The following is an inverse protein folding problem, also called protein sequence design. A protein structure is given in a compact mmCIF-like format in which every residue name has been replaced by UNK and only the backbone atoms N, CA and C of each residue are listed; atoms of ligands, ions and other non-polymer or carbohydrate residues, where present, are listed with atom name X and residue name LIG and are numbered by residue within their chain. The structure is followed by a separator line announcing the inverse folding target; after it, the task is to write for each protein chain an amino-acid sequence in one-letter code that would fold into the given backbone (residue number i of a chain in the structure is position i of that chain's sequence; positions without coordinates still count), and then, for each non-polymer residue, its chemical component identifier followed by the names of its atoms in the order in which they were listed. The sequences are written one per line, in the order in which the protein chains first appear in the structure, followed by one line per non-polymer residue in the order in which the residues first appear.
data_IF_359189349267
#
_entry.id   IF_359189349267
#
_cell.length_a   1.000
_cell.length_b   1.000
_cell.length_c   1.000
_cell.angle_alpha   90.00
_cell.angle_beta   90.00
_cell.angle_gamma   90.00
#
_symmetry.space_group_name_H-M   'P 1'
#
loop_
_entity.id
_entity.type
_entity.pdbx_description
1 polymer ?
#
# COMPACT_ATOMS: atom_id res chain seq x y z
N UNK A 1 6.82 6.43 37.30
CA UNK A 1 7.24 6.02 35.93
C UNK A 1 6.79 5.18 35.47
N UNK A 2 6.23 5.42 34.45
CA UNK A 2 5.32 4.29 33.03
C UNK A 2 6.29 3.01 32.74
N UNK A 3 5.91 1.86 33.06
CA UNK A 3 6.72 0.73 32.60
C UNK A 3 7.23 0.83 30.66
N UNK A 4 6.09 1.75 29.90
CA UNK A 4 6.37 1.79 28.90
C UNK A 4 6.78 3.30 28.31
N UNK A 5 7.06 3.50 27.21
CA UNK A 5 7.36 4.62 26.49
C UNK A 5 6.41 4.79 26.08
N UNK A 6 5.98 4.21 25.31
CA UNK A 6 4.80 4.14 24.42
C UNK A 6 3.82 2.76 23.98
N UNK A 7 2.51 2.97 23.89
CA UNK A 7 1.78 2.26 23.52
C UNK A 7 1.09 1.94 21.65
N UNK A 8 1.30 1.12 21.52
CA UNK A 8 0.77 0.61 19.84
C UNK A 8 -0.67 -0.01 20.17
N UNK A 9 -1.51 0.45 19.92
CA UNK A 9 -3.02 -0.24 19.32
C UNK A 9 -2.86 -0.86 18.18
N UNK A 10 -3.06 -1.96 18.11
CA UNK A 10 -3.31 -2.93 17.50
C UNK A 10 -1.83 -3.65 16.31
N UNK A 11 -1.65 -4.66 16.63
CA UNK A 11 -0.81 -5.63 16.05
C UNK A 11 -0.75 -6.13 14.57
N UNK A 12 -0.70 -5.28 13.52
CA UNK A 12 -0.86 -5.58 12.34
C UNK A 12 0.64 -5.17 12.14
N UNK A 13 1.03 -5.54 10.69
CA UNK A 13 2.28 -4.80 9.81
C UNK A 13 2.79 -3.47 10.35
N UNK A 14 2.03 -2.92 10.06
CA UNK A 14 2.48 -1.52 10.40
C UNK A 14 2.70 -1.05 11.93
N UNK A 15 1.84 -1.57 12.93
CA UNK A 15 2.41 -1.51 14.35
C UNK A 15 3.42 -2.07 14.29
N UNK A 16 3.78 -3.61 14.20
CA UNK A 16 5.11 -4.38 14.22
C UNK A 16 6.05 -3.38 13.39
N UNK A 17 6.51 -3.26 12.70
CA UNK A 17 7.22 -1.66 11.65
C UNK A 17 7.25 -0.72 12.81
N UNK A 18 6.53 -0.45 13.24
CA UNK A 18 6.14 1.08 14.01
C UNK A 18 7.07 0.60 15.67
N UNK A 19 6.62 -0.60 15.56
CA UNK A 19 7.32 -0.84 16.96
C UNK A 19 8.81 -1.22 17.03
N UNK A 20 9.04 -1.78 16.10
CA UNK A 20 10.91 -1.87 15.73
C UNK A 20 11.17 -0.58 15.34
N UNK A 21 10.66 -0.09 14.71
CA UNK A 21 11.91 1.34 14.52
C UNK A 21 12.46 2.06 16.15
N UNK A 22 11.09 1.89 16.94
CA UNK A 22 11.00 3.14 18.12
C UNK A 22 11.53 2.36 19.00
N UNK A 23 12.03 1.12 18.89
CA UNK A 23 12.57 0.02 20.10
C UNK A 23 13.93 -0.17 19.51
N UNK A 24 14.24 -0.02 18.38
CA UNK A 24 15.35 0.69 17.63
C UNK A 24 16.26 1.63 18.48
N UNK A 25 15.44 2.76 18.40
CA UNK A 25 15.55 3.91 19.15
C UNK A 25 15.41 4.00 20.86
N UNK A 26 15.34 3.30 21.15
CA UNK A 26 15.77 3.05 22.54
C UNK A 26 14.64 3.33 23.47
N UNK A 27 13.29 3.22 23.38
CA UNK A 27 11.57 3.59 23.16
C UNK A 27 11.24 2.14 23.85
N UNK A 28 10.93 1.93 25.57
CA UNK A 28 10.46 0.66 25.82
C UNK A 28 8.52 0.75 25.00
N UNK A 29 8.57 -0.31 24.68
CA UNK A 29 6.90 0.34 23.35
C UNK A 29 5.93 -1.38 23.87
N UNK A 30 5.18 -1.13 24.11
CA UNK A 30 4.11 -2.46 24.47
C UNK A 30 3.15 -2.38 22.83
N UNK A 31 2.61 -3.44 22.34
CA UNK A 31 1.93 -4.12 21.71
C UNK A 31 0.95 -4.12 22.19
N UNK A 32 -0.91 -3.79 21.59
CA UNK A 32 -1.92 -4.36 22.47
C UNK A 32 -2.44 -4.54 21.14
N UNK A 33 -3.16 -6.39 21.03
CA UNK A 33 -4.11 -6.91 19.49
C UNK A 33 -4.87 -7.50 19.99
N UNK A 34 -5.97 -7.22 19.72
CA UNK A 34 -7.49 -7.52 20.29
C UNK A 34 -7.48 -9.11 19.69
N UNK A 35 -7.31 -9.35 18.57
CA UNK A 35 -7.38 -10.97 18.18
C UNK A 35 -5.85 -12.00 19.11
N UNK A 36 -6.35 -13.48 18.86
CA UNK A 36 -5.41 -13.98 19.24
C UNK A 36 -4.07 -14.27 18.14
N UNK A 37 -3.67 -13.81 17.08
CA UNK A 37 -3.11 -13.93 16.23
C UNK A 37 -2.53 -12.25 15.97
N UNK A 38 -1.20 -12.28 15.73
CA UNK A 38 -0.56 -10.76 14.76
C UNK A 38 -0.79 -10.39 13.17
N UNK A 39 -1.10 -9.66 12.48
CA UNK A 39 -0.87 -9.53 11.38
C UNK A 39 -1.82 -8.49 10.70
N UNK A 40 -3.04 -8.37 11.17
CA UNK A 40 -4.32 -7.86 10.93
C UNK A 40 -4.63 -8.24 9.40
N UNK A 41 -4.61 -7.18 8.28
CA UNK A 41 -5.31 -7.59 7.01
C UNK A 41 -4.03 -8.25 6.45
N UNK A 42 -2.99 -8.42 6.55
CA UNK A 42 -1.84 -8.97 5.86
C UNK A 42 -1.88 -10.96 6.44
N UNK A 43 -2.85 -11.37 7.00
CA UNK A 43 -3.20 -12.51 7.19
C UNK A 43 -4.09 -13.14 6.09
N UNK A 44 -4.86 -12.05 5.88
CA UNK A 44 -5.47 -12.11 4.33
C UNK A 44 -5.09 -12.15 3.22
N UNK A 45 -3.82 -11.69 3.08
CA UNK A 45 -2.81 -10.82 1.90
C UNK A 45 -2.35 -12.80 1.16
N UNK A 46 -2.51 -12.88 -0.24
CA UNK A 46 -1.73 -13.73 -0.67
C UNK A 46 -0.10 -13.27 -0.81
N UNK A 47 0.25 -11.73 -1.18
CA UNK A 47 1.01 -11.44 -1.67
C UNK A 47 1.26 -10.20 -0.53
N UNK A 48 2.89 -10.34 -1.00
CA UNK A 48 3.45 -8.92 -0.14
C UNK A 48 3.50 -7.38 -1.07
N UNK A 49 2.15 -7.35 -1.97
CA UNK A 49 2.20 -6.36 -2.73
C UNK A 49 2.65 -5.53 -2.11
N UNK A 50 3.37 -4.47 -2.61
CA UNK A 50 3.51 -3.09 -2.02
C UNK A 50 4.03 -3.05 -0.78
N UNK A 51 4.53 -4.17 0.23
CA UNK A 51 5.60 -4.16 1.21
C UNK A 51 7.20 -3.69 0.92
N UNK A 52 7.25 -2.10 1.12
CA UNK A 52 8.88 -1.80 1.09
C UNK A 52 9.74 -2.71 1.47
N UNK A 53 10.58 -2.81 0.18
CA UNK A 53 12.14 -3.23 0.61
C UNK A 53 13.07 -2.55 1.22
N UNK A 54 12.78 -1.46 0.93
CA UNK A 54 13.70 -0.38 2.28
C UNK A 54 13.35 -0.71 3.44
N UNK A 55 11.71 -0.93 4.08
CA UNK A 55 12.03 -1.25 5.28
C UNK A 55 12.62 -3.02 5.44
N UNK A 56 12.09 -3.64 4.76
CA UNK A 56 13.10 -5.45 5.05
C UNK A 56 14.42 -5.11 5.30
N UNK A 57 15.53 -4.10 4.41
CA UNK A 57 16.56 -4.04 4.22
C UNK A 57 17.06 -2.60 6.09
N UNK A 58 16.50 -2.00 6.48
CA UNK A 58 16.01 -1.20 7.60
C UNK A 58 16.24 -1.89 8.46
N UNK A 59 15.02 -3.20 8.65
CA UNK A 59 14.81 -3.53 9.68
C UNK A 59 15.89 -5.03 9.59
N UNK A 60 16.56 -5.26 8.88
CA UNK A 60 17.49 -6.58 9.00
C UNK A 60 16.60 -7.76 8.61
N UNK A 61 15.12 -8.12 7.96
CA UNK A 61 14.47 -8.64 7.93
C UNK A 61 14.96 -9.60 6.72
N UNK A 62 14.90 -10.81 6.79
CA UNK A 62 15.33 -11.49 5.78
C UNK A 62 14.07 -12.48 5.42
N UNK A 63 13.33 -12.50 4.22
CA UNK A 63 12.34 -13.51 3.92
C UNK A 63 12.82 -14.45 3.34
N UNK A 64 12.21 -15.69 2.74
CA UNK A 64 12.44 -16.83 1.99
C UNK A 64 12.02 -16.50 0.66
N UNK A 65 13.00 -16.57 -0.08
CA UNK A 65 12.55 -16.15 -1.72
C UNK A 65 11.27 -17.42 -2.18
N UNK A 66 10.80 -17.17 -2.71
CA UNK A 66 9.89 -17.84 -3.97
C UNK A 66 10.38 -17.72 -4.85
N UNK A 67 10.70 -18.97 -5.95
CA UNK A 67 11.00 -19.01 -7.24
C UNK A 67 10.19 -20.04 -8.08
N UNK A 68 9.15 -19.45 -8.07
CA UNK A 68 7.85 -19.72 -9.14
C UNK A 68 7.70 -18.94 -10.45
N UNK A 69 7.58 -19.30 -11.50
CA UNK A 69 6.91 -19.18 -12.98
C UNK A 69 5.80 -18.27 -13.00
N UNK A 70 5.50 -17.39 -12.60
CA UNK A 70 4.74 -16.26 -12.16
C UNK A 70 3.79 -16.43 -14.23
N UNK A 71 2.48 -16.94 -13.63
CA UNK A 71 1.74 -17.06 -14.86
C UNK A 71 0.74 -16.17 -14.65
N UNK A 72 0.10 -15.08 -15.69
CA UNK A 72 -1.11 -14.60 -15.70
C UNK A 72 -2.23 -14.86 -16.57
N UNK A 73 -3.40 -15.13 -16.10
CA UNK A 73 -4.67 -15.92 -16.91
C UNK A 73 -5.88 -14.98 -16.85
N UNK A 74 -6.25 -14.53 -17.94
CA UNK A 74 -7.01 -13.80 -18.55
C UNK A 74 -7.90 -14.71 -18.99
N UNK A 75 -8.98 -14.79 -18.40
CA UNK A 75 -10.61 -16.06 -18.72
C UNK A 75 -11.28 -15.30 -19.66
N UNK A 76 -11.64 -16.09 -20.85
CA UNK A 76 -12.17 -15.63 -22.01
C UNK A 76 -13.70 -16.55 -22.02
N UNK A 77 -15.09 -16.28 -22.03
CA UNK A 77 -16.20 -16.82 -21.95
C UNK A 77 -16.23 -18.04 -23.15
N UNK A 78 -16.14 -17.89 -24.10
CA UNK A 78 -16.05 -18.93 -25.28
C UNK A 78 -14.44 -19.71 -25.06
N UNK A 79 -13.88 -19.55 -24.02
CA UNK A 79 -12.33 -20.47 -23.40
C UNK A 79 -11.13 -20.26 -23.77
N UNK A 80 -11.36 -19.44 -24.92
CA UNK A 80 -9.92 -18.84 -25.52
C UNK A 80 -9.01 -18.24 -24.70
N UNK A 81 -8.66 -18.40 -23.59
CA UNK A 81 -7.99 -17.82 -22.79
C UNK A 81 -6.99 -17.15 -22.90
N UNK A 82 -6.27 -16.11 -22.50
CA UNK A 82 -4.95 -15.69 -22.36
C UNK A 82 -3.96 -15.97 -21.67
N UNK A 83 -2.59 -16.87 -21.70
CA UNK A 83 -1.71 -16.61 -20.41
C UNK A 83 -0.49 -16.44 -21.07
N UNK A 84 -0.26 -15.51 -19.99
CA UNK A 84 1.35 -14.87 -19.77
C UNK A 84 2.12 -15.15 -19.44
N UNK A 85 3.24 -15.60 -19.80
CA UNK A 85 4.83 -15.85 -18.58
C UNK A 85 5.26 -14.50 -18.28
N UNK A 86 5.59 -13.88 -16.82
CA UNK A 86 6.26 -12.95 -16.17
C UNK A 86 7.64 -13.80 -16.22
N UNK A 87 8.36 -13.09 -16.72
CA UNK A 87 9.96 -13.02 -15.95
C UNK A 87 10.42 -12.32 -15.06
N UNK A 88 11.61 -12.94 -14.18
CA UNK A 88 12.51 -12.41 -13.05
C UNK A 88 12.75 -10.83 -13.32
N UNK A 89 12.80 -10.54 -14.78
CA UNK A 89 12.81 -8.66 -15.53
C UNK A 89 11.53 -8.36 -15.64
N UNK A 90 10.69 -8.92 -15.36
CA UNK A 90 9.12 -8.37 -16.08
C UNK A 90 8.92 -8.10 -17.21
N UNK A 91 9.75 -9.29 -17.39
CA UNK A 91 9.26 -9.39 -19.51
C UNK A 91 7.74 -10.36 -19.46
N UNK A 92 7.39 -10.10 -20.47
CA UNK A 92 6.32 -11.17 -20.73
C UNK A 92 6.57 -11.51 -21.87
N UNK A 93 5.91 -12.95 -21.85
CA UNK A 93 6.20 -14.00 -22.66
C UNK A 93 4.62 -14.34 -23.20
N UNK A 94 4.30 -14.71 -24.29
CA UNK A 94 2.66 -14.94 -24.98
C UNK A 94 3.01 -16.64 -24.65
N UNK A 95 2.44 -17.51 -23.82
CA UNK A 95 2.38 -18.71 -23.98
C UNK A 95 0.92 -19.55 -24.60
N UNK A 96 0.05 -18.80 -24.24
CA UNK A 96 -1.65 -18.89 -25.07
C UNK A 96 -1.48 -17.83 -25.16
N UNK A 97 -2.65 -17.12 -26.07
CA UNK A 97 -3.82 -16.15 -26.97
C UNK A 97 -4.12 -16.31 -28.31
N UNK A 98 -5.43 -16.28 -28.00
CA UNK A 98 -6.44 -15.90 -29.22
C UNK A 98 -5.90 -14.69 -30.16
N UNK A 99 -5.53 -13.60 -29.00
CA UNK A 99 -5.05 -12.16 -30.25
C UNK A 99 -3.76 -12.59 -30.97
N UNK A 100 -4.30 -11.86 -32.06
CA UNK A 100 -3.16 -11.90 -33.46
C UNK A 100 -1.46 -11.10 -33.37
N UNK A 101 -0.67 -11.40 -34.05
CA UNK A 101 0.45 -10.46 -33.74
C UNK A 101 0.87 -9.09 -33.86
N UNK A 102 -0.42 -8.75 -34.37
CA UNK A 102 -0.09 -7.37 -34.18
C UNK A 102 -0.85 -6.87 -33.01
N UNK A 103 -1.61 -7.30 -32.08
CA UNK A 103 -1.87 -6.85 -30.91
C UNK A 103 -1.64 -7.62 -29.72
N UNK A 104 -0.79 -8.73 -29.68
CA UNK A 104 0.30 -8.44 -28.95
C UNK A 104 1.20 -8.12 -29.14
N UNK A 105 1.98 -6.77 -29.91
CA UNK A 105 2.96 -6.41 -30.60
C UNK A 105 2.43 -4.76 -29.94
N UNK A 106 0.85 -4.28 -29.91
CA UNK A 106 0.54 -3.34 -29.64
C UNK A 106 0.73 -3.42 -28.11
N UNK A 107 -0.11 -4.56 -27.48
CA UNK A 107 0.03 -4.78 -25.98
C UNK A 107 1.16 -4.37 -25.18
N UNK A 108 2.06 -5.59 -26.24
CA UNK A 108 3.88 -4.64 -25.12
C UNK A 108 4.56 -3.95 -25.29
N UNK A 109 3.73 -2.79 -26.64
CA UNK A 109 4.42 -1.30 -26.66
C UNK A 109 3.51 -0.45 -25.55
N UNK A 110 1.81 -0.73 -25.35
CA UNK A 110 1.61 -0.60 -24.31
C UNK A 110 2.37 -0.34 -22.62
N UNK A 111 2.58 -1.56 -22.38
CA UNK A 111 2.76 -2.50 -21.34
C UNK A 111 4.54 -1.32 -21.42
N UNK A 112 5.96 -1.49 -21.75
CA UNK A 112 6.34 -0.39 -22.77
C UNK A 112 6.79 0.86 -21.55
N UNK A 113 5.43 1.68 -22.69
CA UNK A 113 5.09 3.04 -22.72
C UNK A 113 4.32 3.22 -21.21
N UNK A 114 3.68 2.27 -20.37
CA UNK A 114 3.68 3.26 -19.11
C UNK A 114 4.29 2.51 -17.82
N UNK A 115 5.61 1.05 -17.91
CA UNK A 115 6.48 1.14 -17.15
C UNK A 115 7.75 2.35 -17.15
N UNK A 116 7.75 3.16 -18.45
CA UNK A 116 8.69 4.13 -18.96
C UNK A 116 7.64 5.56 -18.04
N UNK A 117 6.41 5.91 -18.12
CA UNK A 117 5.74 6.60 -17.39
C UNK A 117 5.67 6.44 -15.42
N UNK A 118 5.30 5.20 -15.21
CA UNK A 118 5.90 4.56 -14.01
C UNK A 118 7.02 5.46 -13.10
N UNK A 119 8.36 4.34 -13.70
CA UNK A 119 9.46 4.89 -13.35
C UNK A 119 9.75 6.32 -13.68
N UNK A 120 8.82 7.42 -13.79
CA UNK A 120 9.24 8.48 -13.66
C UNK A 120 8.63 8.85 -12.04
N UNK A 121 7.34 8.36 -11.98
CA UNK A 121 6.65 8.43 -10.55
C UNK A 121 7.34 7.53 -9.22
N UNK A 122 8.02 6.54 -9.65
CA UNK A 122 8.82 6.22 -8.46
C UNK A 122 9.96 6.29 -7.71
N UNK A 123 10.17 7.23 -8.33
CA UNK A 123 11.28 8.06 -7.67
C UNK A 123 10.44 9.29 -6.45
N UNK A 124 9.62 9.08 -6.43
CA UNK A 124 8.49 10.44 -5.84
C UNK A 124 7.91 9.44 -4.51
N UNK A 125 7.67 8.60 -4.96
CA UNK A 125 6.96 7.45 -3.44
C UNK A 125 7.33 7.27 -2.47
N UNK A 126 8.97 7.43 -2.60
CA UNK A 126 9.86 7.61 -1.09
C UNK A 126 10.28 8.94 -0.64
N UNK A 127 9.58 9.89 -1.20
CA UNK A 127 9.86 11.15 -0.65
C UNK A 127 8.72 11.77 -0.22
N UNK A 128 9.23 13.03 0.92
CA UNK A 128 7.80 13.05 1.49
C UNK A 128 7.04 14.75 0.44
N UNK A 129 5.91 13.98 0.17
CA UNK A 129 5.25 14.83 -0.98
C UNK A 129 5.48 16.46 -0.95
N UNK A 130 6.34 17.06 -1.66
CA UNK A 130 5.79 18.72 -1.28
C UNK A 130 4.73 18.90 -1.29
N UNK A 131 4.58 20.11 -0.07
CA UNK A 131 3.53 21.24 0.04
C UNK A 131 3.30 22.10 -0.66
N UNK A 132 2.08 22.05 -1.62
CA UNK A 132 1.32 22.86 -2.77
C UNK A 132 1.12 24.17 -2.13
N UNK A 133 2.01 25.48 -2.55
CA UNK A 133 1.45 26.78 -2.18
C UNK A 133 2.12 27.13 -0.15
N UNK A 134 2.97 26.61 0.00
CA UNK A 134 3.79 26.34 1.17
C UNK A 134 4.51 27.70 1.49
N UNK A 135 4.81 28.35 0.34
CA UNK A 135 5.66 29.83 0.64
C UNK A 135 7.46 28.93 0.89
N UNK A 136 7.31 28.03 0.89
CA UNK A 136 9.06 27.21 1.01
C UNK A 136 9.65 27.08 -0.20
N UNK A 137 10.84 27.26 0.08
CA UNK A 137 12.10 27.19 -1.50
C UNK A 137 12.10 25.80 -1.58
N UNK A 138 12.31 25.01 -0.49
CA UNK A 138 12.33 23.86 0.01
C UNK A 138 11.51 22.56 -1.01
N UNK A 139 10.43 22.83 -0.90
CA UNK A 139 9.04 22.63 -1.27
C UNK A 139 9.32 23.01 -2.98
N UNK A 140 9.56 24.41 -3.39
CA UNK A 140 9.59 24.85 -4.18
C UNK A 140 10.62 24.44 -5.30
N UNK A 141 11.59 23.59 -4.93
CA UNK A 141 12.75 23.08 -5.20
C UNK A 141 12.06 21.81 -6.00
N UNK A 142 11.88 21.06 -4.62
CA UNK A 142 11.13 19.84 -5.00
C UNK A 142 10.02 19.28 -6.22
N UNK A 143 9.32 20.45 -6.14
CA UNK A 143 8.64 20.77 -7.35
C UNK A 143 9.02 20.75 -8.76
N UNK A 144 9.93 22.03 -8.53
CA UNK A 144 10.93 21.42 -9.69
C UNK A 144 11.94 20.52 -10.28
N UNK A 145 12.21 20.00 -9.27
CA UNK A 145 12.79 18.48 -9.70
C UNK A 145 12.03 17.18 -10.08
N UNK A 146 10.94 17.65 -9.46
CA UNK A 146 9.86 16.24 -10.24
C UNK A 146 8.94 16.72 -11.78
N UNK A 147 9.29 18.27 -11.47
CA UNK A 147 8.66 18.85 -13.23
C UNK A 147 9.52 18.64 -14.25
N UNK A 148 11.30 18.62 -13.93
CA UNK A 148 12.52 18.27 -14.38
C UNK A 148 12.53 17.37 -15.08
N UNK A 149 12.13 16.08 -14.24
CA UNK A 149 12.15 14.26 -14.26
C UNK A 149 11.46 14.54 -15.22
N UNK A 150 9.57 14.75 -15.22
CA UNK A 150 9.10 14.45 -16.02
C UNK A 150 9.33 14.80 -17.58
N UNK A 151 10.09 16.45 -17.86
CA UNK A 151 10.63 17.33 -19.00
C UNK A 151 11.47 16.11 -19.78
N UNK A 152 12.80 15.07 -18.42
CA UNK A 152 13.58 14.36 -19.26
C UNK A 152 12.82 12.66 -20.26
N UNK A 153 11.92 12.56 -20.07
CA UNK A 153 10.60 11.69 -21.06
C UNK A 153 11.31 12.47 -22.46
N UNK A 154 11.70 13.79 -22.31
CA UNK A 154 11.69 13.56 -24.08
C UNK A 154 10.20 14.61 -24.04
N UNK A 155 9.93 15.25 -25.36
CA UNK A 155 8.80 15.88 -25.90
C UNK A 155 7.46 15.32 -26.26
N UNK A 156 7.61 14.34 -26.88
CA UNK A 156 6.96 13.17 -27.58
C UNK A 156 6.23 12.35 -26.20
N UNK A 157 7.15 11.79 -25.06
CA UNK A 157 6.34 11.11 -24.43
C UNK A 157 5.82 11.93 -23.01
N UNK A 158 6.65 13.02 -22.81
CA UNK A 158 6.08 14.10 -21.68
C UNK A 158 4.74 14.50 -21.91
N UNK A 159 4.20 14.76 -22.99
CA UNK A 159 2.81 15.08 -23.82
C UNK A 159 2.23 14.05 -23.97
N UNK A 160 2.30 13.10 -24.21
CA UNK A 160 1.50 11.80 -23.83
C UNK A 160 1.18 11.73 -22.86
N UNK A 161 2.32 11.17 -21.71
CA UNK A 161 1.89 10.92 -20.17
C UNK A 161 1.20 12.34 -19.78
N UNK A 162 1.34 13.22 -20.11
CA UNK A 162 0.42 14.50 -19.16
C UNK A 162 -1.09 14.52 -20.46
N UNK A 163 -1.36 13.61 -21.45
CA UNK A 163 -2.74 13.38 -22.00
C UNK A 163 -3.24 12.20 -21.00
N UNK A 164 -2.61 11.04 -20.87
CA UNK A 164 -3.13 9.94 -20.46
C UNK A 164 -3.25 9.46 -18.73
N UNK A 165 -2.48 10.67 -18.17
CA UNK A 165 -2.27 10.55 -16.28
C UNK A 165 -4.24 10.39 -16.38
N UNK A 166 -4.74 11.63 -16.39
CA UNK A 166 -5.88 11.62 -15.87
C UNK A 166 -6.70 11.13 -16.71
N UNK A 167 -6.91 10.20 -17.59
CA UNK A 167 -7.63 9.45 -18.71
C UNK A 167 -8.08 8.23 -17.53
N UNK A 168 -9.30 7.85 -18.11
CA UNK A 168 -9.56 6.29 -17.80
C UNK A 168 -9.09 5.20 -18.50
N UNK A 169 -8.27 4.18 -18.13
CA UNK A 169 -7.52 2.90 -18.77
C UNK A 169 -8.47 2.45 -20.18
N UNK A 170 -10.17 2.55 -20.26
CA UNK A 170 -11.10 1.65 -20.83
C UNK A 170 -10.66 2.34 -22.60
N UNK A 171 -10.71 3.69 -22.66
CA UNK A 171 -10.92 4.54 -23.43
C UNK A 171 -9.31 4.35 -24.05
N UNK A 172 -8.07 4.13 -23.40
CA UNK A 172 -7.07 4.57 -23.62
C UNK A 172 -6.55 2.34 -24.13
N UNK A 173 -6.95 1.75 -23.74
CA UNK A 173 -6.94 0.31 -24.73
C UNK A 173 -8.33 0.04 -25.43
N UNK A 174 -9.20 0.27 -25.68
CA UNK A 174 -10.38 0.36 -26.89
C UNK A 174 -9.67 1.14 -27.87
N UNK A 175 -8.68 2.01 -28.03
CA UNK A 175 -8.26 3.18 -28.71
C UNK A 175 -6.85 2.09 -29.27
N UNK A 176 -6.42 1.15 -28.88
CA UNK A 176 -4.72 0.96 -29.09
C UNK A 176 -5.24 -0.83 -28.92
N UNK A 177 -6.30 -1.25 -28.73
CA UNK A 177 -6.42 -3.22 -28.73
C UNK A 177 -7.54 -3.49 -29.43
N UNK A 178 -7.80 -4.38 -29.44
CA UNK A 178 -8.99 -5.16 -30.33
C UNK A 178 -9.24 -6.56 -29.64
N UNK A 179 -8.60 -7.07 -28.21
CA UNK A 179 -8.66 -8.24 -27.83
C UNK A 179 -9.12 -7.90 -26.44
N UNK A 180 -10.09 -9.01 -26.41
CA UNK A 180 -11.44 -8.54 -24.90
C UNK A 180 -10.20 -9.52 -23.63
N UNK A 181 -9.38 -10.00 -23.82
CA UNK A 181 -8.56 -10.87 -23.15
C UNK A 181 -6.88 -9.75 -22.85
N UNK A 182 -6.53 -9.20 -23.70
CA UNK A 182 -5.52 -8.37 -23.34
C UNK A 182 -5.78 -7.29 -22.51
N UNK A 183 -7.06 -6.31 -23.02
CA UNK A 183 -8.06 -5.63 -22.27
C UNK A 183 -7.97 -5.56 -21.36
N UNK A 184 -8.94 -7.11 -20.73
CA UNK A 184 -9.07 -7.15 -19.23
C UNK A 184 -8.14 -7.42 -18.67
N UNK A 185 -6.32 -7.84 -18.91
CA UNK A 185 -5.54 -7.47 -18.26
C UNK A 185 -5.11 -6.45 -17.50
N UNK A 186 -4.74 -5.23 -18.29
CA UNK A 186 -4.76 -4.04 -18.26
C UNK A 186 -5.77 -3.46 -17.57
N UNK A 187 -6.67 -3.38 -17.96
CA UNK A 187 -8.07 -3.00 -17.04
C UNK A 187 -8.17 -3.54 -15.72
N UNK A 188 -7.93 -4.83 -15.40
CA UNK A 188 -7.73 -5.46 -13.98
C UNK A 188 -6.78 -4.72 -13.44
N UNK A 189 -5.59 -4.66 -13.75
CA UNK A 189 -4.37 -3.81 -12.94
C UNK A 189 -4.44 -2.24 -12.41
N UNK A 190 -5.40 -2.11 -14.06
CA UNK A 190 -5.63 -0.54 -13.28
C UNK A 190 -6.54 -0.16 -11.89
N UNK A 191 -7.38 -1.12 -11.94
CA UNK A 191 -8.31 -0.86 -10.46
C UNK A 191 -8.09 -1.54 -8.83
N UNK A 192 -6.99 -2.29 -9.25
CA UNK A 192 -6.80 -3.25 -8.47
C UNK A 192 -6.57 -2.05 -7.20
N UNK A 193 -6.95 -2.71 -5.80
CA UNK A 193 -6.54 -1.75 -4.55
C UNK A 193 -7.46 -0.45 -5.03
N UNK A 194 -8.33 -0.10 -5.54
CA UNK A 194 -8.71 1.24 -5.44
C UNK A 194 -10.84 0.41 -5.58
N UNK A 195 -11.38 1.76 -5.48
CA UNK A 195 -12.71 1.53 -5.96
C UNK A 195 -12.97 2.15 -7.49
N UNK A 196 -12.40 2.73 -7.68
CA UNK A 196 -12.46 2.72 -9.64
C UNK A 196 -12.88 1.86 -10.24
N UNK A 197 -13.53 1.87 -11.12
CA UNK A 197 -14.23 1.32 -12.55
C UNK A 197 -12.79 1.48 -13.35
N UNK A 198 -12.72 0.51 -14.62
CA UNK A 198 -12.18 0.62 -15.73
C UNK A 198 -12.10 1.84 -16.22
N UNK A 199 -13.76 2.20 -16.51
CA UNK A 199 -14.05 3.55 -16.77
C UNK A 199 -14.20 5.18 -16.17
N UNK A 200 -13.78 4.93 -15.19
CA UNK A 200 -13.26 6.00 -13.93
C UNK A 200 -12.17 7.06 -14.87
N UNK A 201 -12.63 8.66 -14.68
CA UNK A 201 -10.94 8.86 -14.81
C UNK A 201 -10.10 8.61 -13.40
N UNK A 202 -9.11 8.73 -13.87
CA UNK A 202 -7.38 8.07 -13.42
C UNK A 202 -7.28 7.01 -12.91
N UNK A 203 -7.94 6.06 -13.38
CA UNK A 203 -7.75 4.21 -13.19
C UNK A 203 -6.78 4.31 -14.24
N UNK A 204 -5.67 5.03 -15.26
CA UNK A 204 -4.06 4.81 -15.46
C UNK A 204 -3.45 5.31 -14.67
N UNK A 205 -3.71 6.46 -13.79
CA UNK A 205 -3.04 6.97 -12.33
C UNK A 205 -2.77 5.87 -11.29
N UNK A 206 -3.81 5.08 -11.40
CA UNK A 206 -4.05 4.06 -10.35
C UNK A 206 -3.37 2.95 -10.72
N UNK A 207 -3.18 2.72 -12.36
CA UNK A 207 -2.27 1.82 -12.98
C UNK A 207 -0.12 2.27 -12.75
N UNK A 208 -0.50 3.69 -13.08
CA UNK A 208 1.16 4.19 -13.41
C UNK A 208 1.74 3.90 -11.43
N UNK A 209 1.26 4.47 -10.54
CA UNK A 209 1.03 4.74 -9.08
C UNK A 209 1.43 3.02 -8.89
N UNK A 210 0.79 2.02 -9.19
CA UNK A 210 1.26 0.95 -8.55
C UNK A 210 2.43 -0.44 -9.23
N UNK A 211 2.51 0.63 -10.46
CA UNK A 211 3.65 -0.04 -11.62
C UNK A 211 4.68 0.37 -10.46
N UNK A 212 4.51 1.70 -10.25
CA UNK A 212 6.23 2.57 -9.57
C UNK A 212 6.27 1.85 -8.21
N UNK A 213 5.69 1.52 -7.75
CA UNK A 213 5.99 1.02 -6.61
C UNK A 213 6.28 -0.50 -6.18
N UNK A 214 5.78 -1.18 -7.54
CA UNK A 214 6.25 -2.69 -7.81
C UNK A 214 7.30 -2.85 -8.44
N UNK A 215 7.92 -2.25 -9.29
CA UNK A 215 8.76 -1.93 -10.07
C UNK A 215 8.22 -3.11 -11.16
N UNK A 216 7.20 -3.22 -11.43
CA UNK A 216 6.48 -4.57 -12.71
C UNK A 216 5.00 -4.49 -12.91
N UNK A 217 4.14 -4.64 -13.91
CA UNK A 217 3.32 -4.56 -14.33
C UNK A 217 2.18 -5.69 -14.08
N UNK A 218 2.64 -7.14 -13.97
CA UNK A 218 2.14 -8.19 -13.13
C UNK A 218 2.29 -8.21 -11.97
N UNK A 219 1.95 -9.42 -11.06
CA UNK A 219 2.78 -9.55 -9.94
C UNK A 219 3.66 -11.18 -9.54
N UNK A 220 5.16 -10.53 -9.68
CA UNK A 220 6.16 -11.38 -8.60
C UNK A 220 6.24 -11.41 -7.86
N UNK A 221 6.16 -12.98 -7.50
CA UNK A 221 6.39 -13.07 -5.90
C UNK A 221 7.34 -13.05 -5.58
N UNK A 222 8.20 -12.59 -5.31
CA UNK A 222 9.01 -12.72 -4.65
C UNK A 222 9.56 -13.23 -3.29
N UNK A 223 8.54 -13.11 -2.83
CA UNK A 223 8.70 -13.87 -1.36
C UNK A 223 8.22 -14.72 -0.71
N UNK A 224 7.92 -15.39 0.19
CA UNK A 224 6.76 -16.13 1.22
C UNK A 224 6.32 -15.16 1.98
N UNK A 225 4.96 -14.46 1.56
CA UNK A 225 4.82 -13.67 2.84
C UNK A 225 4.13 -14.23 3.71
N UNK A 226 3.78 -15.90 4.27
CA UNK A 226 3.85 -16.07 5.51
C UNK A 226 4.52 -16.15 6.61
N UNK A 227 5.69 -16.11 6.22
CA UNK A 227 6.81 -15.36 7.17
C UNK A 227 7.28 -14.07 7.19
N UNK A 228 6.16 -13.31 6.89
CA UNK A 228 6.21 -11.54 6.92
C UNK A 228 5.59 -11.40 8.62
N UNK A 229 4.77 -12.24 8.99
CA UNK A 229 4.37 -11.82 10.15
C UNK A 229 5.25 -12.24 11.42
N UNK A 230 5.35 -13.78 11.01
CA UNK A 230 6.31 -13.90 11.91
C UNK A 230 7.99 -13.61 12.28
N UNK A 231 8.48 -13.24 10.91
CA UNK A 231 9.96 -12.36 10.81
C UNK A 231 9.85 -11.01 11.50
N UNK A 232 8.59 -10.35 11.54
CA UNK A 232 8.65 -9.31 12.27
C UNK A 232 7.95 -8.93 13.49
N UNK A 233 6.92 -9.95 14.45
CA UNK A 233 7.18 -10.47 15.67
C UNK A 233 8.45 -10.79 16.04
N UNK A 234 9.14 -11.82 15.43
CA UNK A 234 10.65 -12.24 15.70
C UNK A 234 11.73 -10.84 16.35
N UNK A 235 11.51 -9.89 14.91
CA UNK A 235 12.40 -8.88 15.43
C UNK A 235 11.70 -8.10 16.47
N UNK A 236 11.12 -8.02 16.82
CA UNK A 236 10.25 -6.95 17.84
C UNK A 236 10.77 -7.69 19.29
N UNK A 237 10.36 -8.62 19.61
CA UNK A 237 10.88 -9.59 20.36
C UNK A 237 12.40 -9.46 20.86
N UNK A 238 13.05 -10.00 19.93
CA UNK A 238 14.66 -9.81 20.06
C UNK A 238 15.47 -8.13 20.47
N UNK A 239 14.17 -7.04 19.82
CA UNK A 239 14.50 -5.98 20.36
C UNK A 239 13.93 -5.79 21.76
N UNK A 240 13.15 -6.28 22.18
CA UNK A 240 12.33 -6.35 23.66
C UNK A 240 11.54 -5.62 23.38
N UNK A 241 10.50 -5.39 22.33
CA UNK A 241 8.95 -5.19 22.60
C UNK A 241 8.13 -6.22 23.14
N UNK A 242 7.22 -6.22 24.11
CA UNK A 242 6.08 -6.89 24.93
C UNK A 242 5.08 -6.58 23.66
N UNK A 243 4.57 -8.08 23.27
CA UNK A 243 3.19 -8.09 23.05
C UNK A 243 2.42 -8.82 23.75
N UNK A 244 1.25 -8.07 23.82
CA UNK A 244 -0.10 -8.81 24.14
C UNK A 244 -1.08 -8.87 23.59
N UNK A 245 -1.46 -10.48 22.88
CA UNK A 245 -2.65 -10.25 22.15
C UNK A 245 -3.60 -11.11 23.23
N UNK A 246 -4.45 -11.11 22.52
CA UNK A 246 -6.64 -10.85 23.05
C UNK A 246 -6.38 -9.63 23.90
N UNK A 247 -5.99 -8.74 23.86
CA UNK A 247 -5.78 -7.43 24.29
C UNK A 247 -6.31 -6.50 23.87
N UNK A 248 -7.66 -6.33 23.80
CA UNK A 248 -8.57 -5.67 22.89
C UNK A 248 -8.24 -3.93 24.42
N UNK A 249 -7.99 -3.14 23.54
CA UNK A 249 -8.18 -1.61 24.15
C UNK A 249 -9.76 -1.48 24.27
N UNK A 250 -10.15 -0.77 25.50
CA UNK A 250 -11.73 0.09 25.26
C UNK A 250 -11.19 1.35 24.89
N UNK A 251 -10.46 1.92 25.99
CA UNK A 251 -10.59 3.24 25.84
C UNK A 251 -8.89 4.07 26.11
N UNK A 252 -8.70 5.00 25.06
CA UNK A 252 -7.49 6.38 25.42
C UNK A 252 -7.99 7.04 26.96
N UNK A 253 -6.56 6.84 27.73
CA UNK A 253 -7.21 7.82 28.79
C UNK A 253 -6.28 9.37 28.63
N UNK A 254 -7.17 10.28 28.59
CA UNK A 254 -6.42 11.44 28.07
C UNK A 254 -6.62 12.60 29.95
N UNK A 255 -5.44 13.43 29.98
CA UNK A 255 -5.61 14.20 31.39
C UNK A 255 -4.71 15.65 30.48
N UNK A 256 -5.42 16.48 30.94
CA UNK A 256 -4.82 18.00 30.35
C UNK A 256 -4.63 17.84 28.50
N UNK A 257 -5.58 17.21 28.12
CA UNK A 257 -5.22 17.31 26.50
C UNK A 257 -4.08 16.44 26.15
N UNK A 258 -3.80 15.16 27.05
CA UNK A 258 -2.77 14.53 26.28
C UNK A 258 -3.04 13.26 27.22
N UNK A 259 -2.48 12.70 25.61
CA UNK A 259 -2.70 10.99 25.85
C UNK A 259 -1.59 10.35 27.57
N UNK A 260 -2.29 9.62 28.19
CA UNK A 260 -1.69 9.12 29.62
C UNK A 260 -1.23 7.82 29.73
N UNK A 261 -2.12 6.64 29.18
CA UNK A 261 -2.71 5.38 28.93
C UNK A 261 -3.86 4.87 28.50
N UNK A 262 -3.81 3.49 28.29
CA UNK A 262 -5.35 2.81 27.87
C UNK A 262 -6.05 2.73 28.91
N UNK A 263 -7.36 1.77 28.74
CA UNK A 263 -7.90 1.47 29.38
C UNK A 263 -8.28 0.12 28.80
N UNK A 264 -7.97 -1.30 29.08
CA UNK A 264 -8.10 -2.37 28.29
C UNK A 264 -10.09 -2.78 28.29
N UNK A 265 -10.71 -3.69 27.76
CA UNK A 265 -11.94 -4.18 27.69
C UNK A 265 -12.26 -5.10 28.93
N UNK A 266 -10.80 -5.46 29.78
CA UNK A 266 -11.15 -6.27 31.17
C UNK A 266 -10.90 -5.11 31.97
N UNK A 267 -10.71 -4.01 31.87
CA UNK A 267 -10.54 -2.50 33.23
C UNK A 267 -9.33 -2.54 33.33
N UNK A 268 -8.31 -3.44 32.99
CA UNK A 268 -7.26 -3.35 33.10
C UNK A 268 -6.67 -1.90 32.40
N UNK A 269 -5.86 -0.93 33.15
CA UNK A 269 -5.16 0.32 33.33
C UNK A 269 -3.62 0.40 32.64
N UNK A 270 -3.33 0.36 32.14
CA UNK A 270 -1.68 0.21 31.12
C UNK A 270 -1.31 1.95 30.94
N UNK A 271 -0.34 2.50 31.95
CA UNK A 271 0.11 3.96 31.39
C UNK A 271 0.99 4.18 30.45
N UNK A 272 1.39 4.95 29.59
CA UNK A 272 2.55 5.45 28.75
C UNK A 272 2.23 7.13 27.97
N UNK A 273 3.22 7.91 28.03
CA UNK A 273 3.49 8.94 27.47
C UNK A 273 2.81 9.45 26.01
N UNK A 274 3.04 7.94 25.42
CA UNK A 274 2.92 8.16 23.49
C UNK A 274 1.59 6.65 23.55
N UNK A 275 0.55 7.31 22.75
CA UNK A 275 -0.32 6.25 22.41
C UNK A 275 -0.12 6.46 21.05
N UNK A 276 -0.23 5.53 20.29
CA UNK A 276 -0.15 5.20 18.36
C UNK A 276 -0.91 4.27 18.32
N UNK A 277 -1.80 4.97 17.75
CA UNK A 277 -3.31 3.90 17.53
C UNK A 277 -3.14 3.44 15.77
N UNK A 278 -2.77 1.98 15.79
CA UNK A 278 -2.64 1.22 14.37
C UNK A 278 -4.44 0.67 14.07
N UNK A 279 -5.08 1.48 14.49
CA UNK A 279 -6.58 1.16 13.97
C UNK A 279 -7.00 2.32 12.71
N UNK A 280 -8.13 1.98 12.05
CA UNK A 280 -8.36 3.12 11.40
C UNK A 280 -9.22 4.55 12.07
N UNK A 281 -9.02 5.48 10.80
CA UNK A 281 -9.27 7.04 11.87
C UNK A 281 -10.50 6.82 12.23
N UNK A 282 -11.49 6.04 12.24
CA UNK A 282 -12.92 6.00 12.78
C UNK A 282 -12.76 5.29 14.42
N UNK A 283 -12.28 4.12 14.10
CA UNK A 283 -12.40 3.74 15.73
C UNK A 283 -11.34 4.43 16.07
N UNK A 284 -10.10 5.00 16.07
CA UNK A 284 -9.86 5.44 16.67
C UNK A 284 -9.93 7.11 17.65
N UNK A 285 -10.50 7.92 16.63
CA UNK A 285 -11.12 8.93 16.83
C UNK A 285 -12.96 8.55 17.88
N UNK A 286 -13.86 7.50 17.58
CA UNK A 286 -14.94 7.81 17.56
C UNK A 286 -14.78 6.91 19.11
N UNK A 287 -14.08 5.63 18.91
CA UNK A 287 -14.42 4.54 19.94
C UNK A 287 -13.07 4.56 20.68
N UNK A 288 -12.09 4.47 20.19
CA UNK A 288 -10.90 4.43 21.77
C UNK A 288 -10.56 6.05 22.18
N UNK A 289 -10.47 7.25 21.41
CA UNK A 289 -10.04 8.28 22.10
C UNK A 289 -11.91 8.47 22.72
N UNK A 290 -12.37 9.29 22.01
CA UNK A 290 -14.05 10.02 22.18
C UNK A 290 -13.65 11.11 21.39
N UNK A 291 -15.06 11.52 21.46
CA UNK A 291 -15.22 12.97 20.68
C UNK A 291 -14.74 14.15 21.67
N UNK A 292 -14.90 13.76 23.04
CA UNK A 292 -14.64 14.96 24.33
C UNK A 292 -13.31 15.69 23.86
N UNK A 293 -12.12 15.50 23.56
CA UNK A 293 -11.23 16.00 23.75
C UNK A 293 -10.97 16.63 21.44
N UNK A 294 -11.83 16.36 21.10
CA UNK A 294 -11.63 16.67 19.52
C UNK A 294 -12.29 18.02 19.31
N UNK A 295 -11.98 19.08 18.50
CA UNK A 295 -13.28 20.06 18.06
C UNK A 295 -13.96 19.66 17.12
N UNK A 296 -15.28 20.34 16.78
CA UNK A 296 -15.99 20.51 15.89
C UNK A 296 -15.67 19.79 14.09
N UNK A 297 -14.77 20.89 14.01
CA UNK A 297 -14.36 21.25 12.81
C UNK A 297 -13.68 19.55 12.25
N UNK A 298 -12.91 19.32 13.22
CA UNK A 298 -11.89 17.99 13.25
C UNK A 298 -12.94 16.72 12.96
N UNK A 299 -14.07 16.78 13.74
CA UNK A 299 -15.13 15.90 13.87
C UNK A 299 -15.81 15.55 12.49
N UNK A 300 -16.46 16.84 12.33
CA UNK A 300 -16.75 17.09 10.75
C UNK A 300 -15.97 16.25 9.58
N UNK A 301 -14.49 16.31 9.99
CA UNK A 301 -13.94 15.75 8.53
C UNK A 301 -13.61 14.32 8.89
N UNK A 302 -13.19 14.03 10.21
CA UNK A 302 -13.20 12.21 10.60
C UNK A 302 -14.27 11.79 10.39
N UNK A 303 -15.64 12.26 10.52
CA UNK A 303 -16.76 11.43 9.81
C UNK A 303 -16.79 11.42 8.60
N UNK A 304 -16.74 12.45 7.94
CA UNK A 304 -16.80 12.50 6.35
C UNK A 304 -15.55 11.55 5.58
N UNK A 305 -14.44 11.45 6.28
CA UNK A 305 -13.50 10.37 5.69
C UNK A 305 -14.49 9.15 5.37
N UNK A 306 -14.24 9.02 3.97
CA UNK A 306 -14.62 7.87 3.07
C UNK A 306 -13.84 6.28 3.37
N UNK A 307 -14.92 5.45 3.91
CA UNK A 307 -14.34 3.83 4.27
C UNK A 307 -15.32 3.08 3.08
N UNK A 308 -15.45 3.18 2.14
CA UNK A 308 -16.17 2.38 1.04
C UNK A 308 -15.00 1.27 0.92
N UNK A 309 -15.59 0.09 1.37
CA UNK A 309 -13.99 -0.66 0.95
C UNK A 309 -14.93 -1.44 0.26
N UNK A 310 -14.00 -2.37 -0.94
CA UNK A 310 -14.80 -2.71 -1.48
C UNK A 310 -13.93 -4.46 -1.69
N UNK A 311 -13.47 -5.05 -0.47
CA UNK A 311 -12.52 -5.97 -0.36
C UNK A 311 -13.69 -6.70 0.76
N UNK A 312 -14.17 -7.53 0.77
CA UNK A 312 -14.30 -8.93 1.49
C UNK A 312 -13.82 -9.63 1.89
N UNK A 313 -13.51 -10.25 2.92
CA UNK A 313 -13.10 -11.81 3.52
C UNK A 313 -14.28 -12.46 3.35
N UNK A 314 -14.12 -13.92 2.85
CA UNK A 314 -14.79 -14.64 3.14
C UNK A 314 -13.81 -15.93 3.57
N UNK A 315 -14.19 -16.00 5.13
CA UNK A 315 -13.58 -16.81 6.04
C UNK A 315 -14.70 -17.80 6.92
#
# INVERSE_FOLDING_TARGET
MSKYDAIIIGGGHNGLVCASYLSKKGYKILILEKNENLGGLVHCASSLKGFSSKILNDLKINLPTLNYKSYVVALHSDQQHTILQENDKNNINFIQSSANEENQKKFSSLINKYKLFASTLSNFMYEVPPRLKSGNSEDTWKLIKMGWKIRKLGKTNMREFLRIVGLNIADELEDNLSDDTLMGLLAHESILGSNLGPRSPGSILSLLYRQAMQNGLFTSEQYDFHQLIPSLEKNCINQGVDIKINASVKKIITTNNQATGVILKNEEKIDAGIIISNADPKTTYFDLLGTEPLDTDFIRRAKNIRTKGNIAKLS
#
